data_IF_351059711196
#
_entry.id   IF_351059711196
#
_cell.length_a   1.000
_cell.length_b   1.000
_cell.length_c   1.000
_cell.angle_alpha   90.00
_cell.angle_beta   90.00
_cell.angle_gamma   90.00
#
_symmetry.space_group_name_H-M   'P 1'
#
loop_
_entity.id
_entity.type
_entity.pdbx_description
1 polymer ?
#
# COMPACT_ATOMS: atom_id res chain seq x y z
N UNK A 1 -30.66 25.58 -3.83
CA UNK A 1 -30.99 24.61 -3.06
C UNK A 1 -29.66 23.89 -3.33
N UNK A 2 -29.69 23.88 -5.02
CA UNK A 2 -28.43 22.81 -5.49
C UNK A 2 -27.25 23.11 -5.20
N UNK A 3 -26.57 24.65 -5.40
CA UNK A 3 -25.58 25.31 -5.14
C UNK A 3 -24.88 25.30 -3.58
N UNK A 4 -25.90 25.07 -2.72
CA UNK A 4 -25.56 25.07 -1.27
C UNK A 4 -25.24 24.11 -0.66
N UNK A 5 -25.62 23.06 -1.45
CA UNK A 5 -24.88 21.73 -1.15
C UNK A 5 -23.99 21.73 -1.22
N UNK A 6 -23.48 21.56 -2.80
CA UNK A 6 -22.37 21.44 -3.91
C UNK A 6 -21.50 22.15 -2.76
N UNK A 7 -21.39 23.50 -2.52
CA UNK A 7 -20.42 24.23 -1.56
C UNK A 7 -20.06 23.99 -0.03
N UNK A 8 -20.88 23.37 0.70
CA UNK A 8 -21.18 22.49 1.91
C UNK A 8 -20.57 20.77 1.57
N UNK A 9 -20.30 20.74 0.62
CA UNK A 9 -19.84 19.30 0.32
C UNK A 9 -18.23 19.54 0.09
N UNK A 10 -18.08 20.43 -1.08
CA UNK A 10 -16.40 21.27 -1.34
C UNK A 10 -15.76 21.60 -0.16
N UNK A 11 -16.64 22.44 0.39
CA UNK A 11 -16.05 22.48 2.32
C UNK A 11 -15.59 21.43 3.28
N UNK A 12 -16.50 20.41 3.14
CA UNK A 12 -16.18 19.10 3.66
C UNK A 12 -15.14 18.70 3.35
N UNK A 13 -15.06 18.08 1.72
CA UNK A 13 -13.78 17.86 1.31
C UNK A 13 -12.51 18.57 1.58
N UNK A 14 -12.67 20.17 1.36
CA UNK A 14 -11.38 20.84 2.30
C UNK A 14 -11.24 20.15 3.03
N UNK A 15 -11.86 20.64 4.24
CA UNK A 15 -11.27 20.54 5.81
C UNK A 15 -11.19 18.86 5.75
N UNK A 16 -11.89 17.73 5.03
CA UNK A 16 -11.24 16.52 4.98
C UNK A 16 -9.55 16.36 5.13
N UNK A 17 -9.23 17.17 3.52
CA UNK A 17 -7.82 17.57 3.46
C UNK A 17 -7.09 18.33 3.75
N UNK A 18 -7.43 19.48 4.37
CA UNK A 18 -6.20 19.78 5.47
C UNK A 18 -6.53 18.97 6.75
N UNK A 19 -6.83 17.93 7.54
CA UNK A 19 -7.06 17.39 8.33
C UNK A 19 -6.16 16.03 7.51
N UNK A 20 -6.06 15.58 6.78
CA UNK A 20 -4.84 14.95 6.03
C UNK A 20 -3.92 15.09 6.45
N UNK A 21 -3.46 16.52 5.62
CA UNK A 21 -2.38 16.95 4.98
C UNK A 21 -1.48 17.02 6.50
N UNK A 22 -2.42 17.81 7.13
CA UNK A 22 -1.42 17.97 9.03
C UNK A 22 -0.92 16.46 9.50
N UNK A 23 -2.02 15.58 9.59
CA UNK A 23 -1.67 13.62 9.67
C UNK A 23 -0.44 13.37 8.97
N UNK A 24 -0.11 13.89 7.77
CA UNK A 24 0.41 13.57 6.65
C UNK A 24 1.64 14.24 7.51
N UNK A 25 2.11 15.78 7.77
CA UNK A 25 3.09 16.55 7.79
C UNK A 25 3.67 16.16 9.27
N UNK A 26 2.72 15.69 9.99
CA UNK A 26 3.54 14.77 11.65
C UNK A 26 3.33 13.80 11.28
N UNK A 27 3.86 13.09 10.37
CA UNK A 27 4.99 11.76 10.36
C UNK A 27 6.42 11.83 9.66
N UNK A 28 6.25 13.25 9.13
CA UNK A 28 7.99 13.54 8.43
C UNK A 28 7.82 12.97 7.38
N UNK A 29 7.36 12.06 6.51
CA UNK A 29 7.08 11.25 5.71
C UNK A 29 7.95 12.23 4.43
N UNK A 30 8.72 11.39 3.93
CA UNK A 30 9.63 12.33 2.58
C UNK A 30 9.83 11.20 1.43
N UNK A 31 9.56 11.83 0.07
CA UNK A 31 10.16 11.21 -0.82
C UNK A 31 11.44 9.89 -0.98
N UNK A 32 12.25 10.88 -0.68
CA UNK A 32 13.50 9.98 -0.14
C UNK A 32 13.11 8.37 0.76
N UNK A 33 12.40 8.71 2.03
CA UNK A 33 12.43 8.03 3.05
C UNK A 33 11.47 6.93 2.06
N UNK A 34 10.58 7.36 1.06
CA UNK A 34 9.52 6.25 0.18
C UNK A 34 10.55 5.44 -0.59
N UNK A 35 11.47 6.20 -1.28
CA UNK A 35 12.61 5.48 -2.31
C UNK A 35 13.42 4.48 -1.31
N UNK A 36 14.01 4.62 -0.17
CA UNK A 36 14.45 4.00 1.22
C UNK A 36 13.72 2.55 1.50
N UNK A 37 12.51 3.01 1.89
CA UNK A 37 11.26 1.71 1.77
C UNK A 37 11.42 0.80 1.04
N UNK A 38 10.73 1.42 -0.09
CA UNK A 38 10.52 0.49 -1.41
C UNK A 38 12.10 -0.34 -1.44
N UNK A 39 13.26 0.61 -1.87
CA UNK A 39 14.27 0.06 -2.28
C UNK A 39 14.48 -1.22 -1.04
N UNK A 40 14.60 -1.52 0.07
CA UNK A 40 15.15 -2.40 0.91
C UNK A 40 14.35 -3.04 0.81
N UNK A 41 12.70 -2.95 1.46
CA UNK A 41 11.65 -4.11 1.00
C UNK A 41 11.83 -4.90 -0.34
N UNK A 42 11.75 -4.58 -1.10
CA UNK A 42 11.67 -5.47 -2.50
C UNK A 42 13.54 -5.90 -3.36
N UNK A 43 13.87 -5.70 -2.49
CA UNK A 43 15.51 -6.50 -2.24
C UNK A 43 15.15 -7.67 -0.88
N UNK A 44 14.31 -7.41 -0.41
CA UNK A 44 13.79 -8.65 0.77
C UNK A 44 13.45 -9.45 -0.20
N UNK A 45 12.10 -9.05 -0.89
CA UNK A 45 11.31 -9.73 -1.35
C UNK A 45 11.90 -10.54 -2.33
N UNK A 46 12.78 -10.02 -3.12
CA UNK A 46 13.00 -10.69 -4.20
C UNK A 46 14.14 -11.84 -3.70
N UNK A 47 14.78 -11.95 -2.64
CA UNK A 47 15.56 -13.33 -2.53
C UNK A 47 14.67 -14.01 -1.46
N UNK A 48 13.38 -13.57 -0.83
CA UNK A 48 12.06 -14.35 -0.35
C UNK A 48 12.13 -15.85 -1.09
N UNK A 49 11.79 -16.75 -0.38
CA UNK A 49 11.90 -17.95 -1.24
C UNK A 49 9.93 -18.04 -1.29
N UNK A 50 9.82 -17.44 -0.96
CA UNK A 50 8.14 -17.63 -1.27
C UNK A 50 7.71 -16.40 -1.80
N UNK A 51 7.69 -15.55 -1.70
CA UNK A 51 7.68 -14.59 -2.69
C UNK A 51 8.33 -14.10 -4.29
N UNK A 52 9.45 -14.09 -3.62
CA UNK A 52 10.81 -14.07 -5.22
C UNK A 52 9.98 -14.79 -6.52
N UNK A 53 9.59 -16.36 -6.09
CA UNK A 53 8.95 -16.71 -6.96
C UNK A 53 7.78 -15.54 -8.23
N UNK A 54 7.07 -14.99 -7.08
CA UNK A 54 5.79 -14.20 -7.73
C UNK A 54 6.36 -13.24 -9.04
N UNK A 55 7.39 -12.28 -8.14
CA UNK A 55 8.44 -11.23 -8.38
C UNK A 55 8.94 -11.78 -9.91
N UNK A 56 9.10 -13.29 -10.33
CA UNK A 56 10.33 -13.37 -11.31
C UNK A 56 10.00 -12.81 -12.76
N UNK A 57 8.12 -12.30 -12.69
CA UNK A 57 7.66 -11.91 -13.96
C UNK A 57 8.26 -10.46 -14.15
N UNK A 58 8.85 -9.68 -13.08
CA UNK A 58 9.49 -8.47 -13.45
C UNK A 58 10.71 -8.35 -14.45
N UNK A 59 10.85 -8.06 -14.96
CA UNK A 59 11.83 -7.78 -16.05
C UNK A 59 13.06 -6.84 -16.13
N UNK A 60 12.21 -5.53 -15.74
CA UNK A 60 13.40 -4.43 -15.24
C UNK A 60 12.90 -4.11 -13.83
N UNK A 61 13.86 -3.57 -12.93
CA UNK A 61 13.80 -4.16 -11.21
C UNK A 61 13.74 -2.28 -11.62
N UNK A 62 14.03 -1.87 -12.38
CA UNK A 62 14.62 0.43 -12.07
C UNK A 62 13.11 0.84 -12.26
N UNK A 63 13.05 0.33 -13.48
CA UNK A 63 11.34 0.68 -14.01
C UNK A 63 10.41 0.27 -12.68
N UNK A 64 10.33 -1.06 -12.45
CA UNK A 64 9.39 -1.38 -11.58
C UNK A 64 9.49 -0.71 -10.02
N UNK A 65 10.61 -0.63 -9.52
CA UNK A 65 11.25 0.57 -8.32
C UNK A 65 10.70 1.53 -8.14
N UNK A 66 11.04 2.40 -9.23
CA UNK A 66 10.25 4.04 -9.44
C UNK A 66 8.69 3.62 -9.36
N UNK A 67 7.76 2.85 -10.17
CA UNK A 67 6.59 2.83 -10.40
C UNK A 67 5.78 2.59 -8.92
N UNK A 68 6.66 1.62 -7.93
CA UNK A 68 6.43 1.73 -6.73
C UNK A 68 6.83 2.58 -5.67
N UNK A 69 7.53 3.49 -6.00
CA UNK A 69 8.34 4.84 -5.47
C UNK A 69 6.64 5.94 -5.74
N UNK A 70 6.21 5.75 -6.81
CA UNK A 70 5.31 6.64 -7.43
C UNK A 70 3.72 6.15 -6.63
N UNK A 71 3.90 4.37 -6.60
CA UNK A 71 2.51 3.78 -6.00
C UNK A 71 2.60 4.74 -4.68
N UNK A 72 3.81 4.38 -3.46
CA UNK A 72 3.48 4.91 -2.12
C UNK A 72 3.66 6.37 -2.13
N UNK A 73 4.22 7.33 -2.96
CA UNK A 73 3.63 8.51 -2.48
C UNK A 73 2.17 8.87 -2.67
N UNK A 74 1.68 8.33 -4.07
CA UNK A 74 0.26 8.75 -4.15
C UNK A 74 -0.47 8.12 -2.45
N UNK A 75 -0.02 7.08 -2.20
CA UNK A 75 -0.93 6.47 -0.81
C UNK A 75 -0.92 7.05 0.25
N UNK A 76 0.80 7.39 0.95
CA UNK A 76 0.98 8.12 1.83
C UNK A 76 1.22 9.42 1.92
N UNK A 77 1.54 10.42 0.86
CA UNK A 77 1.06 12.01 0.23
C UNK A 77 0.14 12.27 0.00
N UNK A 78 -0.54 11.50 -1.13
CA UNK A 78 -1.85 11.92 -1.62
C UNK A 78 -1.02 12.68 -3.27
N UNK A 79 0.42 12.46 -3.46
CA UNK A 79 0.74 13.31 -4.75
C UNK A 79 -0.01 13.05 -6.08
N UNK A 80 -1.04 12.11 -6.62
CA UNK A 80 -0.99 11.71 -7.92
C UNK A 80 -0.63 11.09 -8.57
N UNK A 81 1.13 11.01 -8.53
CA UNK A 81 2.10 10.40 -9.29
C UNK A 81 1.76 9.16 -10.08
N UNK A 82 0.88 7.93 -9.01
CA UNK A 82 0.29 6.74 -9.75
C UNK A 82 -0.65 7.06 -10.51
N UNK A 83 -0.70 6.17 -12.15
CA UNK A 83 -2.03 6.55 -12.16
C UNK A 83 -2.31 5.02 -12.65
N UNK A 84 -1.49 3.58 -11.95
CA UNK A 84 -2.15 2.66 -12.90
C UNK A 84 -3.39 2.06 -11.81
N UNK A 85 -3.29 0.33 -11.86
CA UNK A 85 -4.74 -0.15 -11.40
C UNK A 85 -3.97 -1.43 -10.78
N UNK A 86 -3.49 -1.40 -9.21
CA UNK A 86 -2.63 -1.99 -8.46
C UNK A 86 -3.40 -3.53 -8.72
N UNK A 87 -4.34 -3.20 -8.27
CA UNK A 87 -6.14 -4.53 -8.23
C UNK A 87 -5.65 -5.26 -9.79
N UNK A 88 -5.82 -4.54 -10.86
CA UNK A 88 -5.44 -5.39 -12.27
C UNK A 88 -4.12 -6.40 -12.26
N UNK A 89 -3.35 -5.64 -11.93
CA UNK A 89 -1.93 -6.28 -11.57
C UNK A 89 -1.71 -7.66 -10.88
N UNK A 90 -2.60 -7.77 -10.33
CA UNK A 90 -2.51 -8.59 -9.11
C UNK A 90 -3.34 -9.80 -9.28
N UNK A 91 -4.37 -9.59 -9.81
CA UNK A 91 -5.36 -10.82 -10.53
C UNK A 91 -4.96 -11.96 -10.39
N UNK A 92 -3.77 -12.01 -12.14
CA UNK A 92 -3.00 -13.28 -12.49
C UNK A 92 -2.51 -13.59 -12.03
N UNK A 93 -2.03 -13.36 -10.59
CA UNK A 93 -0.78 -14.53 -9.93
C UNK A 93 -1.02 -15.19 -9.04
N UNK A 94 -2.41 -15.59 -8.89
CA UNK A 94 -2.79 -16.81 -7.98
C UNK A 94 -2.97 -16.91 -6.69
N UNK A 95 -2.65 -15.42 -6.24
CA UNK A 95 -2.11 -14.85 -4.70
C UNK A 95 -2.95 -15.86 -3.72
N UNK A 96 -2.42 -16.43 -2.73
CA UNK A 96 -3.43 -16.76 -1.48
C UNK A 96 -2.87 -16.14 -0.19
N UNK A 97 -3.29 -16.40 0.83
CA UNK A 97 -3.57 -15.88 2.36
C UNK A 97 -1.79 -15.60 2.70
N UNK A 98 -0.87 -16.95 2.57
CA UNK A 98 0.43 -17.25 3.02
C UNK A 98 1.44 -15.91 2.41
N UNK A 99 0.64 -15.63 1.03
CA UNK A 99 1.88 -14.80 0.17
C UNK A 99 1.59 -13.24 0.85
N UNK A 100 0.38 -13.21 1.26
CA UNK A 100 0.14 -11.64 1.80
C UNK A 100 0.48 -11.76 3.40
N UNK A 101 0.42 -12.36 4.29
CA UNK A 101 1.53 -12.57 5.22
C UNK A 101 2.60 -12.16 5.14
N UNK A 102 3.54 -12.98 4.72
CA UNK A 102 4.77 -13.25 4.01
C UNK A 102 5.29 -11.72 3.69
N UNK A 103 4.65 -11.23 3.05
CA UNK A 103 4.24 -9.96 2.58
C UNK A 103 4.62 -8.83 3.29
N UNK A 104 3.54 -8.63 4.02
CA UNK A 104 3.54 -7.92 5.43
C UNK A 104 4.34 -7.94 5.99
N UNK A 105 4.80 -8.70 6.49
CA UNK A 105 5.53 -9.44 8.04
C UNK A 105 7.29 -8.87 7.16
N UNK A 106 7.48 -9.09 5.85
CA UNK A 106 9.08 -8.15 5.78
C UNK A 106 8.55 -6.91 5.45
N UNK A 107 7.50 -6.29 4.93
CA UNK A 107 6.68 -4.94 5.20
C UNK A 107 7.30 -4.13 6.57
N UNK A 108 6.12 -4.60 7.07
CA UNK A 108 6.37 -4.00 8.31
C UNK A 108 7.91 -4.19 9.30
N UNK A 109 8.49 -5.29 8.75
CA UNK A 109 10.09 -5.09 9.63
C UNK A 109 10.83 -4.32 9.08
N UNK A 110 10.72 -3.89 7.69
CA UNK A 110 10.94 -3.22 7.03
C UNK A 110 10.76 -1.66 7.49
N UNK A 111 9.48 -1.26 7.51
CA UNK A 111 8.77 -0.13 7.83
C UNK A 111 9.67 0.24 8.79
N UNK A 112 9.72 -0.14 10.14
CA UNK A 112 10.24 -0.18 11.50
C UNK A 112 11.42 -0.14 11.70
N UNK A 113 12.26 -0.63 10.88
CA UNK A 113 14.03 -0.29 10.72
C UNK A 113 14.13 1.07 9.48
N UNK A 114 13.53 1.06 8.68
CA UNK A 114 13.65 2.59 7.80
C UNK A 114 12.91 3.87 8.77
N UNK A 115 11.82 3.54 9.02
CA UNK A 115 10.52 5.29 9.39
C UNK A 115 10.89 5.35 10.77
N UNK A 116 10.93 6.64 10.83
CA UNK A 116 10.26 7.12 12.66
C UNK A 116 9.02 6.26 13.13
N UNK A 117 8.90 6.10 14.05
CA UNK A 117 7.52 5.28 14.63
C UNK A 117 6.33 5.94 13.84
N UNK A 118 5.59 7.12 13.75
CA UNK A 118 4.89 7.56 13.05
C UNK A 118 4.73 7.60 12.03
N UNK A 119 6.02 7.06 10.91
CA UNK A 119 5.63 7.47 9.39
C UNK A 119 5.57 5.65 9.35
N UNK A 120 6.29 4.70 10.38
CA UNK A 120 6.06 3.30 9.81
C UNK A 120 4.78 3.02 10.09
N UNK A 121 4.20 3.26 11.54
CA UNK A 121 2.60 3.07 11.88
C UNK A 121 1.47 3.80 10.46
N UNK A 122 2.12 4.45 10.06
CA UNK A 122 1.22 4.89 8.98
C UNK A 122 1.05 4.23 7.52
N UNK A 123 2.41 3.74 7.37
CA UNK A 123 3.06 2.36 6.04
C UNK A 123 2.38 1.68 6.53
N UNK A 124 2.38 0.93 8.14
CA UNK A 124 1.98 -0.69 7.83
C UNK A 124 0.63 -0.16 7.79
N UNK A 125 -0.24 0.80 8.68
CA UNK A 125 -1.81 0.75 8.28
C UNK A 125 -2.44 1.22 6.66
N UNK A 126 -1.77 1.25 5.60
CA UNK A 126 -1.60 1.44 4.36
C UNK A 126 -1.66 0.22 3.84
N UNK A 127 -0.22 -0.34 4.17
CA UNK A 127 0.01 -1.72 3.69
C UNK A 127 -0.99 -2.96 4.17
N UNK A 128 -1.31 -2.94 5.55
CA UNK A 128 -2.63 -4.05 5.68
C UNK A 128 -3.80 -3.57 5.30
N UNK A 129 -4.35 -2.60 4.57
CA UNK A 129 -5.61 -2.07 3.68
C UNK A 129 -5.86 -3.04 2.73
N UNK A 130 -4.35 -2.80 2.35
CA UNK A 130 -4.06 -3.21 0.70
C UNK A 130 -3.91 -4.71 0.94
N UNK A 131 -3.39 -4.88 1.13
CA UNK A 131 -3.41 -6.76 1.29
C UNK A 131 -4.56 -7.37 1.71
N UNK A 132 -5.49 -6.71 2.74
CA UNK A 132 -6.78 -7.38 2.87
C UNK A 132 -7.83 -7.05 1.76
N UNK A 133 -7.40 -5.65 1.10
CA UNK A 133 -8.34 -5.73 -0.29
C UNK A 133 -8.15 -6.19 -1.80
N UNK A 134 -6.83 -7.05 -1.29
CA UNK A 134 -6.59 -7.79 -2.82
C UNK A 134 -6.17 -9.35 -2.05
N UNK A 135 -6.14 -9.17 -1.30
CA UNK A 135 -6.77 -11.17 -0.74
C UNK A 135 -8.35 -11.65 -1.05
N UNK A 136 -9.07 -10.15 -0.77
CA UNK A 136 -10.53 -10.85 -0.69
C UNK A 136 -11.02 -10.53 -1.80
N UNK A 137 -10.25 -9.71 -2.99
CA UNK A 137 -10.92 -9.80 -4.60
C UNK A 137 -9.67 -11.17 -4.86
N UNK A 138 -8.76 -11.94 -4.64
CA UNK A 138 -8.24 -12.90 -5.18
C UNK A 138 -9.56 -13.97 -4.70
N UNK A 139 -9.61 -14.24 -2.90
CA UNK A 139 -10.43 -15.41 -2.89
C UNK A 139 -12.00 -15.16 -3.37
N UNK A 140 -12.50 -13.83 -4.16
CA UNK A 140 -13.31 -13.69 -4.85
C UNK A 140 -13.70 -14.59 -6.00
N UNK A 141 -12.48 -14.53 -6.48
CA UNK A 141 -12.33 -14.83 -8.37
C UNK A 141 -12.13 -16.30 -7.88
N UNK A 142 -11.69 -17.12 -7.14
CA UNK A 142 -11.34 -17.93 -6.73
C UNK A 142 -12.27 -19.14 -6.61
N UNK A 143 -13.76 -18.19 -6.42
CA UNK A 143 -14.71 -19.04 -5.55
C UNK A 143 -14.54 -19.26 -4.25
N UNK A 144 -13.64 -18.61 -3.40
CA UNK A 144 -13.62 -18.74 -2.21
C UNK A 144 -14.33 -17.56 -1.20
N UNK A 145 -15.18 -17.76 -0.60
CA UNK A 145 -14.95 -16.69 0.87
C UNK A 145 -14.31 -16.29 1.61
N UNK A 146 -13.28 -15.60 1.31
CA UNK A 146 -12.24 -14.69 2.71
C UNK A 146 -13.31 -14.30 3.09
N UNK A 147 -12.89 -14.25 4.94
CA UNK A 147 -13.17 -13.24 6.17
C UNK A 147 -11.88 -12.31 5.61
N UNK A 148 -12.10 -10.79 6.48
CA UNK A 148 -10.77 -9.88 6.03
C UNK A 148 -10.13 -10.72 7.40
N UNK A 149 -8.48 -10.25 7.40
CA UNK A 149 -7.94 -10.84 8.16
C UNK A 149 -7.90 -10.07 9.33
N UNK A 150 -8.10 -8.98 9.45
CA UNK A 150 -8.44 -8.23 10.75
C UNK A 150 -9.61 -8.54 12.24
N UNK A 151 -10.58 -9.63 11.26
CA UNK A 151 -11.38 -10.54 12.13
C UNK A 151 -10.64 -11.37 12.74
N UNK A 152 -9.38 -12.20 12.69
CA UNK A 152 -8.82 -13.81 12.66
C UNK A 152 -7.77 -13.38 13.76
N UNK A 153 -7.45 -12.02 14.22
CA UNK A 153 -6.20 -11.93 15.33
C UNK A 153 -7.10 -11.48 16.13
N UNK A 154 -7.53 -12.19 17.48
CA UNK A 154 -7.92 -11.71 18.84
C UNK A 154 -6.50 -11.71 19.88
#
# INVERSE_FOLDING_TARGET
>A
MSDRLKAEREAAAARRNLLTQDAIERTGITEEMIGELVARFYGRVREDALLGPVFAIVQNWDEHLAKLRDFWSSVVLMSGRYHGSPMRAHMPLSLVGDHFDRWLDLFEQTAREVCPPAAAALFIDKARRIADSFEMASATIAGRIASPRHMLRS
#
